data_IF_786102382485
#
_entry.id   IF_786102382485
#
_cell.length_a   1.000
_cell.length_b   1.000
_cell.length_c   1.000
_cell.angle_alpha   90.00
_cell.angle_beta   90.00
_cell.angle_gamma   90.00
#
_symmetry.space_group_name_H-M   'P 1'
#
loop_
_entity.id
_entity.type
_entity.pdbx_description
1 polymer ?
#
# COMPACT_ATOMS: atom_id res chain seq x y z
N UNK A 1 -12.35 5.89 -11.57
CA UNK A 1 -11.08 4.03 -11.99
C UNK A 1 -11.54 3.56 -10.60
N UNK A 2 -11.95 3.34 -9.52
CA UNK A 2 -12.36 2.45 -8.47
C UNK A 2 -12.99 1.69 -9.06
N UNK A 3 -13.76 1.79 -9.72
CA UNK A 3 -14.99 0.37 -10.36
C UNK A 3 -14.10 -0.23 -10.90
N UNK A 4 -13.33 -0.11 -11.60
CA UNK A 4 -12.34 -1.16 -12.56
C UNK A 4 -11.75 -1.98 -11.68
N UNK A 5 -10.57 -1.75 -10.62
CA UNK A 5 -10.17 -2.04 -9.49
C UNK A 5 -10.37 -3.55 -8.73
N UNK A 6 -11.59 -2.73 -8.47
CA UNK A 6 -12.59 -3.69 -7.77
C UNK A 6 -13.21 -4.98 -8.43
N UNK A 7 -13.76 -4.74 -9.44
CA UNK A 7 -14.46 -5.64 -10.20
C UNK A 7 -13.04 -6.42 -10.55
N UNK A 8 -12.11 -6.21 -11.12
CA UNK A 8 -10.95 -7.03 -11.44
C UNK A 8 -10.63 -8.31 -10.11
N UNK A 9 -10.49 -7.21 -9.03
CA UNK A 9 -10.43 -7.85 -7.83
C UNK A 9 -11.29 -8.94 -7.34
N UNK A 10 -12.74 -8.24 -7.45
CA UNK A 10 -13.96 -9.90 -7.11
C UNK A 10 -13.80 -10.87 -8.12
N UNK A 11 -13.29 -10.81 -9.65
CA UNK A 11 -13.40 -11.53 -10.20
C UNK A 11 -12.30 -12.40 -9.93
N UNK A 12 -11.42 -12.23 -9.89
CA UNK A 12 -9.90 -12.95 -9.28
C UNK A 12 -10.23 -14.14 -7.82
N UNK A 13 -10.77 -13.00 -6.66
CA UNK A 13 -11.62 -14.03 -5.66
C UNK A 13 -12.18 -14.92 -5.63
N UNK A 14 -13.35 -14.85 -6.95
CA UNK A 14 -14.08 -15.85 -7.35
C UNK A 14 -13.43 -16.96 -8.21
N UNK A 15 -12.38 -16.82 -9.11
CA UNK A 15 -11.80 -17.43 -9.88
C UNK A 15 -10.69 -18.31 -8.93
N UNK A 16 -10.14 -17.75 -7.79
CA UNK A 16 -8.95 -18.13 -6.99
C UNK A 16 -10.11 -19.63 -6.10
N UNK A 17 -11.58 -19.10 -6.14
CA UNK A 17 -12.19 -20.37 -5.63
C UNK A 17 -12.78 -21.62 -6.71
N UNK A 18 -12.35 -21.05 -7.83
CA UNK A 18 -12.96 -22.15 -9.07
C UNK A 18 -13.97 -22.12 -9.06
N UNK A 19 -14.62 -20.94 -8.72
CA UNK A 19 -16.53 -21.03 -9.18
C UNK A 19 -16.73 -20.27 -10.24
N UNK A 20 -17.84 -20.30 -10.98
CA UNK A 20 -18.36 -19.86 -11.99
C UNK A 20 -19.33 -18.49 -11.45
N UNK A 21 -19.72 -18.24 -12.50
CA UNK A 21 -20.88 -16.73 -12.04
C UNK A 21 -22.07 -17.66 -11.42
N UNK A 22 -22.84 -18.57 -12.20
CA UNK A 22 -23.40 -19.63 -11.65
C UNK A 22 -23.68 -19.67 -10.33
N UNK A 23 -22.36 -20.48 -10.14
CA UNK A 23 -22.27 -20.71 -8.60
C UNK A 23 -21.77 -20.07 -7.51
N UNK A 24 -21.29 -18.95 -8.21
CA UNK A 24 -21.80 -17.28 -7.26
C UNK A 24 -22.67 -16.67 -6.91
N UNK A 25 -23.61 -16.58 -7.72
CA UNK A 25 -24.92 -16.09 -8.09
C UNK A 25 -26.13 -16.90 -7.47
N UNK A 26 -25.85 -18.73 -7.57
CA UNK A 26 -27.09 -19.29 -6.94
C UNK A 26 -28.16 -19.14 -7.58
N UNK A 27 -28.98 -19.01 -7.05
CA UNK A 27 -30.76 -18.97 -7.48
C UNK A 27 -30.81 -17.40 -7.67
N UNK A 28 -29.92 -16.80 -7.78
CA UNK A 28 -29.95 -15.55 -8.50
C UNK A 28 -30.83 -14.60 -7.76
N UNK A 29 -31.39 -14.56 -6.57
CA UNK A 29 -32.42 -14.00 -5.67
C UNK A 29 -31.96 -12.84 -4.90
N UNK A 30 -30.91 -12.62 -4.75
CA UNK A 30 -29.68 -12.18 -4.32
C UNK A 30 -28.79 -11.08 -5.07
N UNK A 31 -28.14 -11.60 -6.31
CA UNK A 31 -27.39 -11.40 -7.44
C UNK A 31 -27.47 -12.13 -8.50
N UNK A 32 -27.84 -11.52 -9.68
CA UNK A 32 -28.35 -11.56 -10.61
C UNK A 32 -26.60 -12.26 -11.58
N UNK A 33 -26.54 -13.27 -12.73
CA UNK A 33 -25.48 -13.11 -13.07
C UNK A 33 -25.24 -11.96 -14.13
N UNK A 34 -26.28 -11.11 -14.47
CA UNK A 34 -25.75 -9.80 -15.67
C UNK A 34 -25.08 -8.70 -14.59
N UNK A 35 -25.98 -8.58 -13.30
CA UNK A 35 -25.36 -7.81 -12.12
C UNK A 35 -23.90 -8.02 -11.69
N UNK A 36 -23.58 -9.29 -11.68
CA UNK A 36 -22.51 -9.86 -11.22
C UNK A 36 -21.30 -9.84 -12.49
N UNK A 37 -21.67 -9.67 -14.21
CA UNK A 37 -21.44 -9.48 -15.05
C UNK A 37 -20.64 -8.02 -15.07
N UNK A 38 -21.71 -7.11 -14.80
CA UNK A 38 -21.61 -5.68 -15.00
C UNK A 38 -20.17 -5.25 -13.35
N UNK A 39 -21.06 -5.74 -12.37
CA UNK A 39 -19.91 -5.76 -11.56
C UNK A 39 -18.47 -5.98 -11.73
N UNK A 40 -17.71 -7.28 -11.97
CA UNK A 40 -16.40 -7.54 -12.49
C UNK A 40 -16.22 -6.75 -13.56
N UNK A 41 -16.80 -5.94 -14.53
CA UNK A 41 -16.04 -5.32 -15.90
C UNK A 41 -16.14 -3.85 -15.17
N UNK A 42 -16.40 -3.50 -13.88
CA UNK A 42 -16.61 -2.34 -13.34
C UNK A 42 -17.72 -1.43 -13.81
N UNK A 43 -18.55 -1.47 -14.38
CA UNK A 43 -19.62 -0.72 -15.34
C UNK A 43 -20.65 -0.21 -14.25
N UNK A 44 -20.78 -1.03 -13.25
CA UNK A 44 -22.07 -0.86 -11.97
C UNK A 44 -21.16 -0.81 -10.46
N UNK A 45 -21.69 0.11 -9.62
CA UNK A 45 -21.11 0.06 -8.34
C UNK A 45 -22.13 -0.57 -7.78
N UNK A 46 -21.63 -1.51 -6.55
CA UNK A 46 -22.17 -2.48 -6.03
C UNK A 46 -23.07 -1.96 -4.64
N UNK A 47 -24.12 -2.02 -4.35
CA UNK A 47 -24.86 -1.63 -2.82
C UNK A 47 -24.11 -2.74 -1.74
N UNK A 48 -24.32 -1.78 -0.36
CA UNK A 48 -23.61 -2.63 0.69
C UNK A 48 -24.30 -4.08 0.20
N UNK A 49 -25.73 -4.14 0.98
CA UNK A 49 -26.36 -5.18 0.34
C UNK A 49 -25.38 -6.63 -0.31
N UNK A 50 -25.38 -5.95 -1.70
CA UNK A 50 -24.62 -6.88 -2.49
C UNK A 50 -23.23 -7.57 -1.77
N UNK A 51 -22.68 -6.18 -1.38
CA UNK A 51 -20.66 -6.15 -0.83
C UNK A 51 -21.07 -7.70 0.37
N UNK A 52 -21.91 -7.52 1.34
CA UNK A 52 -21.94 -8.46 2.30
C UNK A 52 -22.20 -9.66 1.59
N UNK A 53 -23.20 -9.84 0.41
CA UNK A 53 -24.14 -11.42 -0.22
C UNK A 53 -22.83 -11.23 -0.51
N UNK A 54 -22.00 -10.80 -1.35
CA UNK A 54 -20.57 -11.32 -1.97
C UNK A 54 -19.53 -11.87 -1.09
N UNK A 55 -19.06 -10.82 0.47
CA UNK A 55 -18.42 -11.08 0.89
C UNK A 55 -18.80 -12.49 1.96
N UNK A 56 -19.96 -13.00 2.02
CA UNK A 56 -20.46 -14.19 2.64
C UNK A 56 -19.96 -15.51 1.86
N UNK A 57 -20.12 -15.22 1.20
CA UNK A 57 -20.03 -16.05 -0.33
C UNK A 57 -18.77 -16.90 -0.50
N UNK A 58 -17.97 -15.53 -0.71
CA UNK A 58 -16.82 -15.91 -0.96
C UNK A 58 -15.75 -15.59 0.70
N UNK A 59 -16.47 -16.26 1.71
CA UNK A 59 -15.78 -16.65 2.95
C UNK A 59 -14.99 -15.20 3.21
N UNK A 60 -14.79 -13.92 2.58
CA UNK A 60 -13.58 -13.03 2.91
C UNK A 60 -14.48 -11.89 4.05
N UNK A 61 -13.90 -11.27 4.65
CA UNK A 61 -13.81 -10.02 5.07
C UNK A 61 -14.29 -8.75 4.23
N UNK A 62 -15.18 -7.59 4.65
CA UNK A 62 -15.67 -7.04 3.48
C UNK A 62 -14.50 -6.01 3.39
N UNK A 63 -13.55 -5.75 3.76
CA UNK A 63 -12.48 -4.96 3.78
C UNK A 63 -11.53 -5.34 2.55
N UNK A 64 -11.20 -6.86 2.91
CA UNK A 64 -10.47 -8.03 1.80
C UNK A 64 -11.28 -7.61 0.74
N UNK A 65 -12.65 -7.92 0.41
CA UNK A 65 -13.74 -7.76 -0.70
C UNK A 65 -13.65 -6.31 -1.51
N UNK A 66 -13.57 -5.43 -0.80
CA UNK A 66 -13.05 -3.83 -1.30
C UNK A 66 -11.98 -3.71 -1.40
N UNK A 67 -10.92 -4.46 -1.27
CA UNK A 67 -9.11 -4.70 -1.99
C UNK A 67 -8.26 -3.84 -0.74
N UNK A 68 -9.24 -2.99 0.51
CA UNK A 68 -8.46 -1.98 1.30
C UNK A 68 -7.38 -2.85 1.85
N UNK A 69 -6.89 -4.30 1.63
CA UNK A 69 -5.98 -5.04 2.11
C UNK A 69 -4.73 -5.28 1.27
N UNK A 70 -4.86 -4.77 0.01
CA UNK A 70 -4.11 -5.07 -1.01
C UNK A 70 -2.37 -3.71 -0.94
N UNK A 71 -2.72 -3.08 -0.01
CA UNK A 71 -0.97 -2.46 0.27
C UNK A 71 -0.41 -2.86 1.65
N UNK A 72 -0.97 -3.69 2.20
CA UNK A 72 -0.27 -4.50 3.53
C UNK A 72 0.59 -6.20 2.51
N UNK A 73 1.04 -5.24 1.63
CA UNK A 73 2.27 -6.60 1.43
C UNK A 73 3.25 -6.13 2.92
N UNK A 74 2.59 -7.06 4.01
CA UNK A 74 3.17 -6.96 5.27
C UNK A 74 4.42 -6.38 5.66
N UNK A 75 5.01 -5.49 5.13
CA UNK A 75 6.52 -4.57 5.53
C UNK A 75 7.31 -5.52 6.84
N UNK A 76 8.64 -5.68 5.89
CA UNK A 76 9.27 -6.53 6.91
C UNK A 76 9.47 -5.86 8.25
N UNK A 77 9.05 -6.93 9.59
CA UNK A 77 8.77 -6.85 10.59
C UNK A 77 10.08 -5.84 11.22
N UNK A 78 11.33 -6.02 10.51
CA UNK A 78 12.57 -5.77 11.10
C UNK A 78 12.67 -3.86 10.17
N UNK A 79 11.99 -3.66 9.00
CA UNK A 79 12.22 -2.50 8.75
C UNK A 79 10.86 -1.67 9.54
N UNK A 80 9.71 -2.16 10.18
CA UNK A 80 9.22 -1.46 11.11
C UNK A 80 9.05 -0.78 11.98
N UNK A 81 10.84 -1.50 12.75
CA UNK A 81 11.37 -1.76 13.78
C UNK A 81 12.41 -0.06 13.50
N UNK A 82 12.65 -0.54 12.63
CA UNK A 82 13.62 0.44 12.50
C UNK A 82 13.13 1.74 11.71
N UNK A 83 12.14 1.92 10.95
CA UNK A 83 11.21 3.38 10.45
C UNK A 83 10.63 3.62 12.26
N UNK A 84 9.86 2.93 13.25
CA UNK A 84 9.21 3.48 14.51
C UNK A 84 10.52 3.76 15.29
N UNK A 85 11.62 3.48 15.22
CA UNK A 85 13.00 3.74 15.81
C UNK A 85 13.52 5.19 15.30
N UNK A 86 13.55 5.48 14.29
CA UNK A 86 13.56 7.30 13.43
C UNK A 86 12.80 7.59 13.79
N UNK A 87 11.01 7.56 13.44
CA UNK A 87 10.24 8.62 14.18
C UNK A 87 10.06 8.97 15.29
N UNK A 88 10.44 7.90 15.95
CA UNK A 88 10.22 8.33 17.82
C UNK A 88 11.28 9.10 18.09
N UNK A 89 12.83 8.89 17.70
CA UNK A 89 14.16 9.03 18.43
C UNK A 89 14.22 10.93 18.07
N UNK A 90 13.77 11.84 19.28
CA UNK A 90 13.41 12.86 18.95
C UNK A 90 15.28 13.93 19.22
N UNK A 91 15.60 13.87 17.63
CA UNK A 91 17.22 14.62 17.94
C UNK A 91 17.94 15.88 18.83
N UNK A 92 17.33 15.60 19.75
CA UNK A 92 17.62 16.97 21.04
C UNK A 92 19.38 17.83 20.59
N UNK A 93 19.44 17.51 19.23
CA UNK A 93 21.10 18.30 19.00
C UNK A 93 22.11 17.29 19.27
N UNK A 94 22.05 16.27 19.50
CA UNK A 94 23.02 15.50 20.13
C UNK A 94 23.65 14.80 18.95
N UNK A 95 25.02 15.11 18.59
CA UNK A 95 25.86 14.30 17.51
C UNK A 95 25.55 13.31 17.24
N UNK A 96 25.32 12.38 18.65
CA UNK A 96 25.66 10.90 18.77
C UNK A 96 24.37 10.18 18.18
N UNK A 97 23.15 10.79 18.52
CA UNK A 97 22.05 10.28 18.25
C UNK A 97 21.60 10.53 17.12
N UNK A 98 22.32 11.25 16.15
CA UNK A 98 22.28 11.91 14.85
C UNK A 98 22.64 10.74 14.09
N UNK A 99 24.30 10.47 14.27
CA UNK A 99 24.94 9.64 13.88
C UNK A 99 24.16 7.94 13.94
N UNK A 100 23.46 7.47 15.37
CA UNK A 100 22.97 6.35 15.02
C UNK A 100 21.69 6.42 14.20
N UNK A 101 20.93 7.49 14.25
CA UNK A 101 19.74 7.82 12.98
C UNK A 101 20.61 7.65 11.54
N UNK A 102 21.82 8.11 10.91
CA UNK A 102 22.30 7.89 10.05
C UNK A 102 22.22 6.56 9.77
N UNK A 103 22.86 6.07 10.11
CA UNK A 103 23.32 4.33 10.21
C UNK A 103 21.87 3.68 9.81
N UNK A 104 20.98 3.97 10.94
CA UNK A 104 19.24 3.26 10.53
C UNK A 104 18.73 3.57 8.99
N UNK A 105 19.20 4.68 8.59
CA UNK A 105 18.60 5.42 7.43
C UNK A 105 19.51 4.13 6.24
N UNK A 106 20.99 4.18 6.40
CA UNK A 106 22.00 3.30 5.52
C UNK A 106 21.21 2.07 5.73
N UNK A 107 21.07 1.40 7.00
CA UNK A 107 20.75 -0.07 6.69
C UNK A 107 19.26 0.05 5.98
N UNK A 108 18.19 0.61 5.81
CA UNK A 108 16.68 0.84 5.47
C UNK A 108 17.37 0.96 4.15
N UNK A 109 18.30 2.29 3.72
CA UNK A 109 18.15 2.45 2.19
C UNK A 109 18.65 1.05 1.22
N UNK A 110 20.12 0.38 1.59
CA UNK A 110 20.71 -1.09 1.95
C UNK A 110 19.93 -2.18 1.60
N UNK A 111 18.53 -2.36 2.92
CA UNK A 111 18.48 -3.68 2.68
C UNK A 111 16.92 -4.07 2.03
N UNK A 112 16.35 -2.42 2.11
CA UNK A 112 14.67 -2.56 2.10
C UNK A 112 14.15 -1.68 0.50
N UNK A 113 14.71 -0.52 0.40
CA UNK A 113 14.44 0.26 0.19
C UNK A 113 13.89 0.34 -1.47
N UNK A 114 14.73 -0.66 -2.30
CA UNK A 114 14.35 -0.95 -3.21
C UNK A 114 13.08 -1.71 -3.56
N UNK A 115 12.87 -2.98 -2.64
CA UNK A 115 11.61 -3.84 -2.15
C UNK A 115 10.21 -3.36 -1.68
N UNK A 116 10.55 -2.22 -1.00
CA UNK A 116 9.15 -0.85 -0.54
C UNK A 116 8.32 -0.99 -1.63
N UNK A 117 6.84 -0.62 -1.01
CA UNK A 117 5.93 0.36 -1.71
C UNK A 117 6.57 1.76 -2.00
N UNK A 118 6.22 2.11 -3.14
CA UNK A 118 6.55 3.63 -3.52
C UNK A 118 5.92 4.73 -2.84
N UNK A 119 4.97 4.03 -1.89
CA UNK A 119 4.37 5.31 -1.15
C UNK A 119 5.50 5.38 0.34
N UNK A 120 5.86 4.27 0.67
CA UNK A 120 6.74 3.62 1.91
C UNK A 120 8.44 4.47 1.24
N UNK A 121 8.89 4.03 -0.09
CA UNK A 121 9.95 4.67 -0.33
C UNK A 121 10.05 6.49 -0.23
N UNK A 122 8.59 6.96 -0.35
CA UNK A 122 8.84 8.54 -0.66
C UNK A 122 8.71 9.04 1.28
N UNK A 123 7.80 7.71 2.13
CA UNK A 123 8.28 8.44 3.61
C UNK A 123 9.79 8.05 4.00
N UNK A 124 10.45 7.35 3.32
CA UNK A 124 11.71 7.56 3.62
C UNK A 124 12.64 8.49 3.07
N UNK A 125 12.51 8.98 1.92
CA UNK A 125 12.87 10.02 1.25
C UNK A 125 12.89 11.27 1.96
N UNK A 126 11.52 11.34 2.57
CA UNK A 126 11.40 12.87 3.09
C UNK A 126 12.27 12.62 4.79
N UNK A 127 11.99 11.73 5.20
CA UNK A 127 12.77 11.36 6.70
C UNK A 127 13.72 11.48 6.44
N UNK A 128 14.70 11.06 6.09
CA UNK A 128 16.22 11.19 5.56
C UNK A 128 16.22 13.08 5.15
N UNK A 129 15.77 13.08 4.39
CA UNK A 129 15.68 15.18 3.63
C UNK A 129 15.89 15.65 4.96
N UNK A 130 14.63 15.62 5.89
CA UNK A 130 14.44 15.93 7.06
C UNK A 130 15.57 15.90 8.46
N UNK A 131 16.54 14.75 8.52
CA UNK A 131 17.29 14.48 8.89
C UNK A 131 18.46 15.15 8.77
N UNK A 132 18.83 15.55 7.26
CA UNK A 132 20.02 15.67 6.53
C UNK A 132 19.97 17.78 6.58
N UNK A 133 19.10 17.89 6.74
CA UNK A 133 18.57 19.36 6.90
C UNK A 133 19.53 19.73 8.12
N UNK A 134 19.39 18.74 9.20
CA UNK A 134 19.94 18.83 10.70
C UNK A 134 21.52 18.83 10.62
N UNK A 135 21.64 18.08 9.61
CA UNK A 135 23.42 17.67 9.84
C UNK A 135 24.44 18.51 8.50
N UNK A 136 23.24 19.00 8.01
CA UNK A 136 24.04 19.94 6.78
C UNK A 136 25.23 20.64 6.68
N UNK A 137 26.11 20.52 7.70
CA UNK A 137 27.42 20.58 7.79
C UNK A 137 28.51 19.52 6.82
N UNK A 138 28.22 18.44 6.33
CA UNK A 138 29.06 17.28 5.82
C UNK A 138 28.34 17.12 4.27
N UNK A 139 27.30 17.22 4.10
CA UNK A 139 26.89 16.59 2.64
C UNK A 139 26.05 17.45 1.96
N UNK A 140 26.86 17.98 1.03
CA UNK A 140 25.97 18.91 -0.02
C UNK A 140 25.27 18.56 -1.54
N UNK A 141 24.81 17.18 -1.32
CA UNK A 141 25.07 16.49 -2.93
C UNK A 141 23.51 15.65 -2.93
N UNK A 142 22.95 15.43 -1.47
CA UNK A 142 21.65 14.40 -1.87
C UNK A 142 20.18 15.39 -2.01
N UNK A 143 19.49 15.49 -2.98
CA UNK A 143 18.31 15.84 -3.54
C UNK A 143 18.21 16.48 -3.89
N UNK A 144 19.29 16.82 -5.56
CA UNK A 144 19.60 16.86 -6.60
C UNK A 144 18.48 16.59 -7.62
N UNK A 145 18.76 14.82 -7.45
CA UNK A 145 17.31 14.28 -8.23
C UNK A 145 16.57 14.13 -7.89
N UNK A 146 15.97 14.47 -6.81
CA UNK A 146 14.86 14.96 -6.39
C UNK A 146 14.22 16.13 -6.94
N UNK A 147 14.97 16.81 -7.34
CA UNK A 147 14.81 18.27 -7.75
C UNK A 147 14.25 18.21 -9.08
N UNK A 148 15.40 17.81 -9.66
CA UNK A 148 15.25 17.29 -11.35
C UNK A 148 13.71 16.54 -11.74
N UNK A 149 13.27 15.43 -11.05
CA UNK A 149 12.22 14.85 -11.38
C UNK A 149 11.23 15.67 -10.99
N UNK A 150 11.29 16.79 -10.61
CA UNK A 150 9.68 17.97 -10.56
C UNK A 150 9.36 19.14 -11.93
N UNK A 151 11.10 18.72 -12.27
CA UNK A 151 11.36 20.18 -13.92
C UNK A 151 11.10 19.24 -14.66
N UNK A 152 10.70 17.75 -15.13
CA UNK A 152 10.41 17.33 -15.57
C UNK A 152 9.07 17.41 -16.46
N UNK A 153 8.23 18.09 -15.69
CA UNK A 153 7.01 17.99 -16.04
C UNK A 153 6.16 19.35 -16.58
#
# INVERSE_FOLDING_TARGET
MQGKEFGQHLKQLRLNRGWTKEQLCGDESKLSIRQLTRLESGISQPTLSTLEYLASCLEVDLATLIGSKKEDAALPADYQRLKYKLIRTTTYGNSEVLSELEHIIDEIFEVYYDDLPEAEQNVMDILQSKIYTYTSEKFHKYGMTLCQKIESF
#
